data_IF_758945202033
#
_entry.id   IF_758945202033
#
_cell.length_a   1.000
_cell.length_b   1.000
_cell.length_c   1.000
_cell.angle_alpha   90.00
_cell.angle_beta   90.00
_cell.angle_gamma   90.00
#
_symmetry.space_group_name_H-M   'P 1'
#
loop_
_entity.id
_entity.type
_entity.pdbx_description
1 polymer ?
#
# COMPACT_ATOMS: atom_id res chain seq x y z
N UNK A 1 1.13 24.19 -17.18
CA UNK A 1 1.58 22.11 -16.80
C UNK A 1 1.58 21.70 -15.37
N UNK A 2 1.79 22.90 -14.92
CA UNK A 2 2.52 22.65 -13.50
C UNK A 2 1.46 22.47 -12.14
N UNK A 3 -0.22 23.28 -12.82
CA UNK A 3 -1.18 22.90 -12.18
C UNK A 3 -1.62 21.47 -11.95
N UNK A 4 -1.50 20.96 -13.24
CA UNK A 4 -2.36 19.56 -13.38
C UNK A 4 -1.41 18.54 -12.32
N UNK A 5 0.15 18.28 -12.60
CA UNK A 5 1.12 17.80 -11.97
C UNK A 5 0.71 17.64 -10.40
N UNK A 6 0.64 18.88 -9.94
CA UNK A 6 0.29 19.18 -8.25
C UNK A 6 -0.72 18.73 -8.33
N UNK A 7 -1.85 18.13 -8.96
CA UNK A 7 -3.03 18.27 -8.59
C UNK A 7 -3.07 16.13 -8.52
N UNK A 8 -2.08 15.79 -9.60
CA UNK A 8 -1.87 14.21 -9.71
C UNK A 8 -1.19 13.68 -8.49
N UNK A 9 -0.12 14.51 -7.87
CA UNK A 9 0.57 14.60 -6.83
C UNK A 9 -0.32 14.14 -5.47
N UNK A 10 -1.18 15.35 -5.37
CA UNK A 10 -2.10 14.88 -4.07
C UNK A 10 -3.06 13.74 -4.41
N UNK A 11 -3.53 13.42 -5.21
CA UNK A 11 -4.71 12.90 -5.51
C UNK A 11 -3.71 11.27 -5.25
N UNK A 12 -2.56 11.36 -5.97
CA UNK A 12 -1.79 10.21 -5.66
C UNK A 12 -1.49 9.73 -4.49
N UNK A 13 -0.81 10.89 -3.10
CA UNK A 13 -0.83 10.60 -1.89
C UNK A 13 -1.86 10.01 -1.31
N UNK A 14 -3.06 10.55 -1.82
CA UNK A 14 -4.09 10.23 -0.85
C UNK A 14 -4.68 9.19 -1.05
N UNK A 15 -4.60 8.76 -2.02
CA UNK A 15 -4.72 7.20 -2.70
C UNK A 15 -3.70 5.98 -2.23
N UNK A 16 -2.48 6.64 -2.03
CA UNK A 16 -1.46 5.56 -0.79
C UNK A 16 -1.79 5.83 0.47
N UNK A 17 -2.29 6.57 0.80
CA UNK A 17 -2.92 6.58 2.52
C UNK A 17 -4.11 5.75 2.98
N UNK A 18 -4.84 6.11 1.61
CA UNK A 18 -5.98 5.10 1.75
C UNK A 18 -5.75 3.30 1.78
N UNK A 19 -4.77 3.00 0.72
CA UNK A 19 -4.01 1.43 0.35
C UNK A 19 -4.00 1.71 1.72
N UNK A 20 -2.77 2.36 2.16
CA UNK A 20 -1.85 2.41 3.75
C UNK A 20 -3.22 1.69 5.02
N UNK A 21 -4.27 2.73 4.84
CA UNK A 21 -5.25 2.39 6.23
C UNK A 21 -6.09 1.05 5.83
N UNK A 22 -6.27 0.96 4.60
CA UNK A 22 -6.76 -0.46 4.16
C UNK A 22 -6.35 -2.06 4.65
N UNK A 23 -4.83 -1.60 4.31
CA UNK A 23 -4.23 -2.87 4.90
C UNK A 23 -3.76 -3.12 6.51
N UNK A 24 -3.29 -1.91 6.97
CA UNK A 24 -3.89 -1.70 8.52
C UNK A 24 -4.87 -2.52 9.03
N UNK A 25 -6.12 -2.16 8.79
CA UNK A 25 -7.36 -2.29 9.12
C UNK A 25 -7.51 -4.48 8.81
N UNK A 26 -6.90 -4.89 7.67
CA UNK A 26 -7.10 -5.69 7.72
C UNK A 26 -5.79 -6.50 8.37
N UNK A 27 -4.70 -6.23 8.83
CA UNK A 27 -4.02 -6.65 9.46
C UNK A 27 -4.61 -6.93 11.11
N UNK A 28 -5.42 -5.71 11.49
CA UNK A 28 -6.12 -5.83 12.79
C UNK A 28 -7.26 -6.94 12.77
N UNK A 29 -7.72 -7.09 11.87
CA UNK A 29 -8.78 -8.42 11.18
C UNK A 29 -8.13 -9.51 11.55
N UNK A 30 -6.69 -9.67 11.01
CA UNK A 30 -5.92 -10.75 11.31
C UNK A 30 -5.48 -11.00 12.33
N UNK A 31 -4.98 -10.17 13.13
CA UNK A 31 -4.72 -10.66 14.39
C UNK A 31 -6.24 -11.40 15.66
N UNK A 32 -7.03 -10.26 15.09
CA UNK A 32 -8.35 -10.55 15.87
C UNK A 32 -8.70 -12.13 15.71
N UNK A 33 -8.66 -12.47 14.38
CA UNK A 33 -8.87 -13.84 14.03
C UNK A 33 -8.54 -15.19 14.72
N UNK A 34 -7.02 -14.44 14.54
CA UNK A 34 -5.64 -15.09 14.99
C UNK A 34 -6.10 -15.49 16.90
N UNK A 35 -6.43 -14.81 17.10
CA UNK A 35 -7.14 -14.56 18.90
C UNK A 35 -7.75 -15.58 19.32
N UNK A 36 -9.45 -14.98 18.24
CA UNK A 36 -9.92 -16.02 18.31
C UNK A 36 -10.01 -17.56 17.94
N UNK A 37 -8.91 -18.06 17.27
CA UNK A 37 -8.66 -19.10 16.82
C UNK A 37 -7.72 -20.13 17.84
N UNK A 38 -6.55 -19.11 18.47
CA UNK A 38 -6.14 -19.80 19.48
C UNK A 38 -6.99 -20.00 20.57
N UNK A 39 -7.81 -18.67 21.10
CA UNK A 39 -8.89 -19.41 22.27
C UNK A 39 -9.43 -20.73 22.23
N UNK A 40 -10.21 -20.94 21.27
CA UNK A 40 -10.90 -21.75 20.55
C UNK A 40 -10.07 -23.06 20.02
N UNK A 41 -9.19 -23.16 19.91
CA UNK A 41 -8.07 -24.72 19.84
C UNK A 41 -8.28 -24.72 21.03
N UNK A 42 -7.76 -24.31 22.24
CA UNK A 42 -7.96 -24.93 23.62
C UNK A 42 -8.88 -25.67 24.34
N UNK A 43 -10.39 -25.23 23.24
CA UNK A 43 -11.12 -26.06 23.66
C UNK A 43 -11.71 -27.21 22.82
N UNK A 44 -11.39 -27.21 21.19
CA UNK A 44 -11.85 -28.21 20.38
C UNK A 44 -10.92 -29.12 20.43
N UNK A 45 -11.69 -30.42 20.99
CA UNK A 45 -10.30 -31.95 21.36
C UNK A 45 -11.11 -32.63 19.76
N UNK A 46 -10.48 -33.26 18.78
CA UNK A 46 -10.70 -34.20 17.49
C UNK A 46 -11.12 -33.12 16.30
N UNK A 47 -11.50 -34.43 15.24
CA UNK A 47 -11.89 -34.09 14.44
C UNK A 47 -12.44 -32.30 13.91
N UNK A 48 -12.89 -31.82 14.71
CA UNK A 48 -13.43 -30.97 14.09
C UNK A 48 -12.22 -29.53 14.61
N UNK A 49 -11.56 -29.40 15.05
CA UNK A 49 -10.09 -28.74 15.99
C UNK A 49 -9.21 -28.70 14.34
N UNK A 50 -8.68 -29.84 13.50
CA UNK A 50 -7.95 -29.93 12.20
C UNK A 50 -8.69 -29.00 11.03
N UNK A 51 -10.39 -29.58 10.84
CA UNK A 51 -11.09 -28.81 10.35
C UNK A 51 -10.76 -27.12 10.00
N UNK A 52 -11.45 -26.33 11.24
CA UNK A 52 -10.92 -25.15 11.51
C UNK A 52 -9.93 -24.25 11.44
N UNK A 53 -8.81 -25.89 11.99
CA UNK A 53 -7.24 -24.85 11.65
C UNK A 53 -7.01 -25.12 10.45
N UNK A 54 -7.46 -25.75 9.39
CA UNK A 54 -7.09 -25.90 7.73
C UNK A 54 -7.53 -24.47 7.24
N UNK A 55 -9.42 -23.83 7.64
CA UNK A 55 -9.88 -22.80 7.32
C UNK A 55 -8.99 -21.64 7.27
N UNK A 56 -8.69 -21.72 8.97
CA UNK A 56 -7.82 -20.44 9.38
C UNK A 56 -6.47 -20.08 8.82
N UNK A 57 -5.88 -21.28 8.48
CA UNK A 57 -4.72 -21.31 7.64
C UNK A 57 -4.98 -20.70 5.85
N UNK A 58 -5.74 -21.57 5.49
CA UNK A 58 -6.20 -21.08 4.17
C UNK A 58 -6.83 -19.20 4.32
N UNK A 59 -7.39 -19.15 5.34
CA UNK A 59 -7.46 -17.63 5.77
C UNK A 59 -6.58 -16.90 5.74
N UNK A 60 -5.61 -16.93 6.74
CA UNK A 60 -4.51 -16.36 6.46
C UNK A 60 -3.40 -16.01 5.06
N UNK A 61 -3.33 -17.25 4.07
CA UNK A 61 -2.62 -17.55 3.46
C UNK A 61 -3.15 -16.56 2.40
N UNK A 62 -4.60 -16.56 1.93
CA UNK A 62 -5.58 -15.76 0.87
C UNK A 62 -4.93 -13.99 1.58
N UNK A 63 -5.52 -13.86 2.71
CA UNK A 63 -5.42 -12.08 3.18
C UNK A 63 -3.70 -11.71 3.24
N UNK A 64 -3.06 -12.59 3.05
CA UNK A 64 -1.11 -12.10 3.14
C UNK A 64 -0.92 -11.72 1.33
N UNK A 65 -2.04 -12.56 1.08
CA UNK A 65 -1.77 -12.26 -0.95
C UNK A 65 -2.32 -10.79 -0.89
N UNK A 66 -3.65 -10.61 -0.30
CA UNK A 66 -4.25 -8.97 -0.22
C UNK A 66 -3.30 -8.17 0.31
N UNK A 67 -2.81 -8.45 1.18
CA UNK A 67 -2.15 -7.26 2.01
C UNK A 67 -0.60 -7.44 1.02
N UNK A 68 -0.24 -8.14 0.79
CA UNK A 68 1.25 -8.17 -0.46
C UNK A 68 0.85 -7.53 -1.87
N UNK A 69 -0.65 -7.68 -2.08
CA UNK A 69 -0.98 -6.34 -2.97
C UNK A 69 -1.08 -5.31 -2.83
N UNK A 70 -1.66 -4.92 -1.43
CA UNK A 70 -2.08 -3.74 -1.25
C UNK A 70 -0.45 -2.91 -1.03
N UNK A 71 0.23 -3.75 -0.30
CA UNK A 71 1.91 -2.82 0.08
C UNK A 71 2.65 -2.43 -1.49
N UNK A 72 2.29 -3.45 -2.07
CA UNK A 72 3.02 -3.20 -3.97
C UNK A 72 2.29 -2.17 -4.34
N UNK A 73 1.31 -1.87 -4.31
CA UNK A 73 -0.12 -0.26 -5.05
C UNK A 73 0.75 0.45 -4.25
N UNK A 74 0.70 0.81 -2.78
CA UNK A 74 0.75 1.63 -1.72
C UNK A 74 2.81 2.33 -2.58
N UNK A 75 3.38 1.09 -2.46
CA UNK A 75 4.61 1.29 -3.14
C UNK A 75 4.63 2.01 -4.76
N UNK A 76 4.17 1.49 -5.24
CA UNK A 76 3.80 1.61 -7.05
C UNK A 76 3.28 3.38 -6.70
N UNK A 77 2.33 3.74 -6.16
CA UNK A 77 1.45 5.08 -5.89
C UNK A 77 2.80 5.95 -5.21
N UNK A 78 3.73 6.27 -4.38
CA UNK A 78 4.96 6.36 -3.56
C UNK A 78 6.10 7.03 -5.01
N UNK A 79 6.40 5.93 -5.35
CA UNK A 79 7.08 5.87 -6.64
C UNK A 79 7.22 6.69 -7.83
N UNK A 80 5.69 6.68 -8.34
CA UNK A 80 5.18 7.22 -8.97
C UNK A 80 5.57 8.48 -8.63
N UNK A 81 4.57 9.35 -7.38
CA UNK A 81 4.65 10.66 -7.33
C UNK A 81 6.69 10.81 -7.08
N UNK A 82 7.28 10.27 -6.47
CA UNK A 82 9.02 10.35 -6.46
C UNK A 82 9.67 10.90 -7.77
N UNK A 83 8.93 10.12 -9.31
CA UNK A 83 9.51 10.46 -10.65
C UNK A 83 8.90 11.33 -11.15
N UNK A 84 7.44 11.71 -10.38
CA UNK A 84 6.87 13.20 -11.27
C UNK A 84 7.74 14.35 -10.42
N UNK A 85 8.07 14.00 -8.95
CA UNK A 85 8.94 15.76 -8.56
C UNK A 85 10.42 15.47 -9.59
N UNK A 86 11.02 14.37 -9.33
CA UNK A 86 11.96 14.12 -10.27
C UNK A 86 12.58 14.92 -11.83
N UNK A 87 11.46 14.38 -12.26
CA UNK A 87 11.09 15.22 -13.80
C UNK A 87 10.65 16.45 -14.22
N UNK A 88 9.98 16.93 -13.22
CA UNK A 88 9.57 18.34 -12.59
C UNK A 88 11.30 19.10 -12.40
N UNK A 89 11.45 18.89 -11.73
CA UNK A 89 12.96 19.39 -10.79
C UNK A 89 14.13 19.77 -12.41
N UNK A 90 14.08 18.62 -12.93
CA UNK A 90 14.61 18.03 -14.46
C UNK A 90 14.38 19.39 -15.33
N UNK A 91 13.38 19.51 -15.80
CA UNK A 91 12.68 20.41 -16.90
C UNK A 91 12.72 22.25 -16.57
N UNK A 92 12.20 22.39 -14.93
CA UNK A 92 12.69 23.65 -14.74
C UNK A 92 14.49 24.03 -14.55
N UNK A 93 15.17 23.34 -14.46
CA UNK A 93 16.33 22.97 -14.52
C UNK A 93 17.13 23.54 -15.45
N UNK A 94 16.12 22.99 -16.63
CA UNK A 94 16.62 23.10 -17.81
C UNK A 94 15.74 23.93 -18.99
N UNK A 95 14.56 24.39 -18.70
CA UNK A 95 14.50 25.92 -18.64
C UNK A 95 15.16 27.09 -18.39
N UNK A 96 15.39 27.06 -16.53
CA UNK A 96 16.39 28.06 -16.50
C UNK A 96 17.50 28.34 -16.98
N UNK A 97 18.06 27.36 -17.47
CA UNK A 97 19.36 27.25 -18.03
C UNK A 97 19.69 27.77 -19.51
N UNK A 98 18.15 27.32 -20.27
CA UNK A 98 17.90 28.06 -21.62
C UNK A 98 17.70 29.07 -21.50
N UNK A 99 17.06 29.83 -20.46
CA UNK A 99 16.85 31.27 -20.11
C UNK A 99 17.76 31.89 -19.75
N UNK A 100 18.54 31.60 -18.85
CA UNK A 100 19.94 32.02 -18.75
C UNK A 100 20.66 32.19 -19.85
N UNK A 101 21.25 31.66 -20.67
CA UNK A 101 21.92 31.44 -22.03
C UNK A 101 21.05 32.40 -23.00
N UNK A 102 19.82 32.46 -23.24
CA UNK A 102 19.42 33.57 -23.95
C UNK A 102 19.15 34.53 -23.82
N UNK A 103 19.24 34.80 -22.32
CA UNK A 103 19.42 36.35 -21.53
C UNK A 103 20.27 36.85 -21.31
N UNK A 104 21.77 36.19 -21.72
CA UNK A 104 23.08 36.85 -21.57
C UNK A 104 23.88 36.69 -22.94
#
# INVERSE_FOLDING_TARGET
MGQRSSVDRAEMAQAASRVESAAQDLRQIQGAVGQEQSQLQGRWIGDAGSAFTKVFNEFNQELSKVLQTLDNLHEKLVHTKINYEASEQHQTESVNRIAGLLNG
#
